data_IF_968279318023
#
_entry.id   IF_968279318023
#
_cell.length_a   1.000
_cell.length_b   1.000
_cell.length_c   1.000
_cell.angle_alpha   90.00
_cell.angle_beta   90.00
_cell.angle_gamma   90.00
#
_symmetry.space_group_name_H-M   'P 1'
#
loop_
_entity.id
_entity.type
_entity.pdbx_description
1 polymer ?
#
# COMPACT_ATOMS: atom_id res chain seq x y z
N UNK A 1 6.54 6.25 -23.59
CA UNK A 1 7.38 6.12 -21.73
C UNK A 1 6.40 5.28 -21.10
N UNK A 2 7.54 4.19 -20.90
CA UNK A 2 7.39 3.03 -19.96
C UNK A 2 7.57 3.63 -18.56
N UNK A 3 6.81 3.31 -17.50
CA UNK A 3 6.97 3.55 -16.34
C UNK A 3 6.96 1.74 -16.03
N UNK A 4 8.21 1.56 -15.73
CA UNK A 4 8.37 -0.08 -14.52
C UNK A 4 7.71 0.26 -13.14
N UNK A 5 7.29 -0.97 -13.20
CA UNK A 5 6.80 -0.53 -11.46
C UNK A 5 7.86 -1.33 -10.52
N UNK A 6 8.48 -0.94 -9.39
CA UNK A 6 9.59 -1.86 -8.89
C UNK A 6 9.13 -1.94 -7.43
N UNK A 7 9.23 -3.36 -6.91
CA UNK A 7 8.68 -3.66 -5.84
C UNK A 7 9.46 -4.10 -4.78
N UNK A 8 9.56 -3.19 -3.29
CA UNK A 8 10.19 -3.30 -2.45
C UNK A 8 10.23 -4.55 -1.31
N UNK A 9 11.01 -4.88 -0.92
CA UNK A 9 11.27 -5.84 0.29
C UNK A 9 12.40 -4.91 1.45
N UNK A 10 11.49 -5.16 2.95
CA UNK A 10 12.27 -4.99 3.93
C UNK A 10 13.18 -5.90 4.76
N UNK A 11 14.61 -5.89 4.20
CA UNK A 11 15.02 -7.09 4.81
C UNK A 11 16.39 -6.87 5.36
N UNK A 12 16.51 -7.06 7.03
CA UNK A 12 18.00 -6.35 7.91
C UNK A 12 18.24 -5.13 7.89
N UNK A 13 16.92 -4.33 8.14
CA UNK A 13 16.47 -3.11 7.70
C UNK A 13 16.61 -2.09 7.18
N UNK A 14 16.90 -2.65 5.72
CA UNK A 14 16.96 -1.97 4.86
C UNK A 14 15.62 -2.44 3.37
N UNK A 15 14.62 -1.38 2.60
CA UNK A 15 14.22 -1.47 1.79
C UNK A 15 14.69 -2.19 0.35
N UNK A 16 14.41 -2.52 -0.22
CA UNK A 16 15.47 -3.29 -1.50
C UNK A 16 14.22 -3.47 -2.71
N UNK A 17 14.11 -2.56 -3.26
CA UNK A 17 13.51 -2.70 -4.77
C UNK A 17 13.89 -3.36 -5.57
N UNK A 18 13.09 -4.53 -6.17
CA UNK A 18 13.21 -6.01 -6.85
C UNK A 18 12.13 -4.94 -8.46
N UNK A 19 13.35 -4.68 -9.56
CA UNK A 19 12.48 -4.34 -11.02
C UNK A 19 11.92 -5.61 -11.40
N UNK A 20 10.83 -5.41 -12.58
CA UNK A 20 9.93 -6.27 -13.31
C UNK A 20 9.50 -7.56 -12.86
N UNK A 21 7.97 -7.16 -13.27
CA UNK A 21 6.79 -7.86 -13.42
C UNK A 21 6.90 -9.62 -12.95
N UNK A 22 7.37 -10.20 -12.28
CA UNK A 22 7.08 -11.35 -11.47
C UNK A 22 7.59 -11.06 -9.73
N UNK A 23 6.44 -10.32 -9.16
CA UNK A 23 6.68 -10.33 -7.52
C UNK A 23 6.49 -11.52 -7.25
N UNK A 24 7.33 -12.47 -6.30
CA UNK A 24 7.49 -13.57 -6.33
C UNK A 24 6.41 -14.17 -4.99
N UNK A 25 5.47 -15.22 -5.75
CA UNK A 25 4.07 -15.48 -5.18
C UNK A 25 4.40 -15.14 -3.26
N UNK A 26 4.85 -15.87 -2.58
CA UNK A 26 5.14 -14.89 -1.34
C UNK A 26 4.91 -13.48 -1.07
N UNK A 27 5.47 -12.95 -1.74
CA UNK A 27 5.40 -11.31 -1.59
C UNK A 27 3.54 -10.65 -2.29
N UNK A 28 3.30 -11.09 -3.09
CA UNK A 28 1.82 -11.39 -3.35
C UNK A 28 0.88 -11.54 -1.88
N UNK A 29 1.19 -12.35 -1.50
CA UNK A 29 0.45 -13.03 0.02
C UNK A 29 0.62 -12.01 0.87
N UNK A 30 2.00 -11.27 1.26
CA UNK A 30 2.36 -10.84 2.28
C UNK A 30 1.49 -9.32 1.79
N UNK A 31 1.28 -8.75 0.46
CA UNK A 31 0.53 -7.38 0.72
C UNK A 31 -0.66 -7.80 1.24
N UNK A 32 -1.12 -9.06 0.26
CA UNK A 32 -2.77 -9.53 0.45
C UNK A 32 -3.19 -9.39 2.14
N UNK A 33 -2.57 -9.82 2.96
CA UNK A 33 -2.59 -10.75 3.69
C UNK A 33 -2.76 -8.52 5.10
N UNK A 34 -1.82 -7.98 4.38
CA UNK A 34 -1.73 -6.76 5.14
C UNK A 34 -2.75 -5.77 4.96
N UNK A 35 -3.06 -5.79 3.31
CA UNK A 35 -4.64 -5.20 3.15
C UNK A 35 -5.86 -5.36 3.49
N UNK A 36 -5.78 -7.07 3.59
CA UNK A 36 -7.19 -7.84 3.92
C UNK A 36 -7.23 -7.24 5.72
N UNK A 37 -6.10 -7.00 6.50
CA UNK A 37 -6.59 -6.80 7.78
C UNK A 37 -6.77 -5.10 7.59
N UNK A 38 -6.05 -4.72 7.14
CA UNK A 38 -6.29 -3.07 7.09
C UNK A 38 -8.23 -2.63 6.59
N UNK A 39 -8.14 -3.37 5.97
CA UNK A 39 -9.65 -3.27 5.32
C UNK A 39 -10.90 -3.99 6.22
N UNK A 40 -10.44 -4.99 7.46
CA UNK A 40 -10.72 -5.24 8.61
C UNK A 40 -10.91 -4.25 9.56
N UNK A 41 -10.11 -3.27 9.39
CA UNK A 41 -9.70 -2.04 10.78
C UNK A 41 -10.49 -0.93 9.89
N UNK A 42 -10.32 -0.55 8.47
CA UNK A 42 -11.07 0.63 7.96
C UNK A 42 -12.51 0.95 8.08
N UNK A 43 -12.25 2.15 8.47
CA UNK A 43 -14.21 2.50 8.34
C UNK A 43 -15.33 2.43 6.84
N UNK A 44 -14.64 2.40 6.34
CA UNK A 44 -15.11 2.81 4.77
C UNK A 44 -14.98 1.33 4.14
N UNK A 45 -15.75 0.18 4.58
CA UNK A 45 -16.00 -0.63 4.59
C UNK A 45 -16.42 -1.01 2.59
N UNK A 46 -17.32 0.10 2.14
CA UNK A 46 -18.11 0.37 0.83
C UNK A 46 -16.89 0.14 -0.03
N UNK A 47 -15.76 1.28 0.68
CA UNK A 47 -14.43 1.61 -0.90
C UNK A 47 -13.94 0.29 -0.84
N UNK A 48 -13.32 -0.03 0.70
CA UNK A 48 -12.70 -1.44 0.41
C UNK A 48 -13.42 -2.63 -0.27
N UNK A 49 -14.79 -3.36 -0.11
CA UNK A 49 -15.57 -3.67 -1.15
C UNK A 49 -14.90 -3.71 -2.86
N UNK A 50 -15.33 -2.22 -3.40
CA UNK A 50 -15.49 -1.94 -4.42
C UNK A 50 -13.55 -2.02 -4.61
N UNK A 51 -12.41 -1.96 -3.93
CA UNK A 51 -10.82 -2.17 -4.08
C UNK A 51 -10.85 -3.75 -4.32
N UNK A 52 -11.55 -4.86 -3.18
CA UNK A 52 -11.10 -6.34 -3.48
C UNK A 52 -11.83 -6.09 -4.83
N UNK A 53 -13.27 -6.23 -5.30
CA UNK A 53 -14.10 -6.40 -6.44
C UNK A 53 -13.39 -5.94 -8.04
N UNK A 54 -12.42 -5.13 -7.80
CA UNK A 54 -11.41 -4.71 -8.94
C UNK A 54 -9.86 -5.12 -8.68
N UNK A 55 -9.35 -6.13 -7.32
CA UNK A 55 -8.06 -5.96 -7.24
C UNK A 55 -7.14 -6.58 -8.52
N UNK A 56 -7.64 -7.31 -9.14
CA UNK A 56 -6.71 -8.05 -10.58
C UNK A 56 -6.23 -7.14 -11.58
N UNK A 57 -7.03 -6.31 -11.34
CA UNK A 57 -6.63 -4.49 -12.39
C UNK A 57 -5.75 -3.68 -11.82
N UNK A 58 -5.73 -3.26 -10.28
CA UNK A 58 -5.16 -3.01 -9.92
C UNK A 58 -3.45 -2.89 -9.60
N UNK A 59 -2.77 -1.74 -10.26
CA UNK A 59 -1.51 -1.46 -10.27
C UNK A 59 -1.17 -1.01 -8.68
N UNK A 60 0.02 -1.43 -8.24
CA UNK A 60 0.54 -1.19 -7.25
C UNK A 60 1.85 -0.19 -7.07
N UNK A 61 2.46 0.80 -6.90
CA UNK A 61 3.30 1.53 -6.55
C UNK A 61 3.86 1.95 -5.36
N UNK A 62 4.92 1.60 -5.35
CA UNK A 62 5.40 1.99 -3.83
C UNK A 62 6.69 2.72 -3.54
N UNK A 63 6.46 4.15 -2.90
CA UNK A 63 7.48 4.93 -2.39
C UNK A 63 8.33 5.06 -1.29
N UNK A 64 9.51 4.56 -0.84
CA UNK A 64 9.60 5.09 0.67
C UNK A 64 9.89 6.39 0.85
N UNK A 65 10.16 7.33 1.17
CA UNK A 65 10.27 8.93 1.92
C UNK A 65 11.44 8.41 2.96
N UNK A 66 12.70 8.65 3.01
CA UNK A 66 13.20 8.34 3.99
C UNK A 66 13.75 9.03 5.04
N UNK A 67 13.65 10.79 4.49
CA UNK A 67 13.56 11.37 5.48
C UNK A 67 11.91 11.65 6.09
N UNK A 68 11.13 11.17 5.84
CA UNK A 68 9.86 11.62 6.75
C UNK A 68 9.64 9.89 7.15
N UNK A 69 10.25 8.90 7.13
CA UNK A 69 10.12 7.58 7.41
C UNK A 69 8.95 7.50 6.99
N UNK A 70 8.50 8.01 6.04
CA UNK A 70 7.10 7.22 5.64
C UNK A 70 6.95 6.29 4.04
N UNK A 71 6.16 4.84 4.10
CA UNK A 71 5.91 4.36 2.81
C UNK A 71 4.52 4.55 2.25
N UNK A 72 4.58 5.49 0.74
CA UNK A 72 3.54 5.54 0.23
C UNK A 72 3.52 3.53 -0.59
N UNK A 73 1.92 3.53 -0.60
CA UNK A 73 1.40 2.66 -1.51
C UNK A 73 0.09 3.50 -2.23
N UNK A 74 0.66 3.39 -3.97
CA UNK A 74 -0.61 3.90 -4.53
C UNK A 74 -0.97 2.89 -5.77
N UNK A 75 -2.52 3.00 -5.56
CA UNK A 75 -3.19 2.06 -6.73
C UNK A 75 -3.84 2.71 -7.96
N UNK A 76 -3.83 3.97 -8.01
CA UNK A 76 -3.98 4.75 -8.76
C UNK A 76 -2.82 5.54 -9.74
N UNK A 77 -2.29 6.39 -10.92
CA UNK A 77 -1.24 6.73 -11.73
C UNK A 77 -1.84 8.36 -10.74
N UNK A 78 -3.11 8.91 -10.39
CA UNK A 78 -3.19 10.28 -10.00
C UNK A 78 -3.27 9.62 -8.12
N UNK A 79 -2.54 11.00 -7.94
CA UNK A 79 -2.62 11.00 -6.66
C UNK A 79 -3.52 12.52 -5.64
N UNK A 80 -4.44 12.33 -5.90
CA UNK A 80 -5.54 13.17 -5.50
C UNK A 80 -6.51 12.69 -5.16
N UNK A 81 -6.57 12.66 -3.59
CA UNK A 81 -7.76 12.31 -3.00
C UNK A 81 -8.64 13.52 -2.93
N UNK A 82 -10.04 12.97 -2.36
CA UNK A 82 -10.68 13.68 -1.71
C UNK A 82 -11.14 13.73 -0.56
N UNK A 83 -10.84 12.66 -0.07
CA UNK A 83 -11.24 11.91 1.10
C UNK A 83 -10.28 11.03 2.03
N UNK A 84 -9.71 10.95 3.44
CA UNK A 84 -8.75 10.11 4.11
C UNK A 84 -9.20 9.69 5.08
N UNK A 85 -8.61 8.63 5.42
CA UNK A 85 -9.00 8.12 7.28
C UNK A 85 -7.41 7.45 7.86
N UNK A 86 -7.22 8.22 8.58
CA UNK A 86 -6.16 8.04 9.97
C UNK A 86 -6.65 6.90 10.78
N UNK A 87 -5.98 5.49 10.80
CA UNK A 87 -6.29 4.56 11.36
C UNK A 87 -5.46 4.88 12.81
N UNK A 88 -5.85 3.98 13.97
CA UNK A 88 -4.93 4.07 15.34
C UNK A 88 -3.58 3.51 14.96
N UNK A 89 -3.40 2.71 13.74
CA UNK A 89 -1.87 1.93 13.36
C UNK A 89 -0.92 3.09 12.84
N UNK A 90 -1.58 4.51 12.81
CA UNK A 90 -0.47 5.38 11.73
C UNK A 90 -0.85 4.92 10.79
N UNK A 91 -1.78 4.80 9.75
CA UNK A 91 -1.86 4.38 8.76
C UNK A 91 -2.68 5.17 7.76
N UNK A 92 -2.47 5.73 6.94
CA UNK A 92 -3.71 6.82 6.25
C UNK A 92 -4.02 6.11 5.20
N UNK A 93 -5.36 5.67 4.91
CA UNK A 93 -6.18 5.35 3.97
C UNK A 93 -6.63 6.37 2.96
N UNK A 94 -6.07 6.33 1.71
CA UNK A 94 -6.49 7.63 1.05
C UNK A 94 -7.95 7.55 0.26
N UNK A 95 -9.29 8.54 -0.13
CA UNK A 95 -9.73 7.94 -0.83
C UNK A 95 -10.22 8.89 -2.06
N UNK A 96 -10.39 8.48 -3.47
CA UNK A 96 -11.22 9.27 -4.19
C UNK A 96 -12.24 8.76 -5.02
N UNK A 97 -13.71 9.65 -4.70
CA UNK A 97 -14.52 9.06 -5.08
C UNK A 97 -15.37 7.83 -4.81
N UNK A 98 -14.92 7.56 -3.46
CA UNK A 98 -15.41 6.16 -2.40
C UNK A 98 -14.44 4.91 -2.99
N UNK A 99 -13.32 4.97 -3.58
CA UNK A 99 -12.26 4.46 -4.01
C UNK A 99 -11.19 4.23 -3.26
N UNK A 100 -10.39 3.11 -2.97
CA UNK A 100 -9.17 3.37 -2.02
C UNK A 100 -8.07 3.33 -3.38
N UNK A 101 -7.50 4.68 -3.10
CA UNK A 101 -6.45 5.54 -4.09
C UNK A 101 -5.40 4.93 -3.41
N UNK A 102 -4.82 4.57 -2.27
CA UNK A 102 -3.80 4.56 -2.04
C UNK A 102 -3.16 4.64 -0.53
N UNK A 103 -2.68 4.45 0.01
CA UNK A 103 -2.13 4.25 1.61
C UNK A 103 -0.80 4.73 2.04
N UNK A 104 -0.45 5.76 3.04
CA UNK A 104 0.19 6.22 3.23
C UNK A 104 0.56 5.73 4.74
N UNK A 105 2.02 5.13 4.93
CA UNK A 105 2.56 4.33 6.32
C UNK A 105 3.39 5.00 6.91
N UNK A 106 2.74 5.62 8.12
CA UNK A 106 3.80 6.45 8.83
C UNK A 106 4.62 5.52 9.82
N UNK A 107 5.67 5.99 10.42
CA UNK A 107 6.88 5.29 11.12
C UNK A 107 7.16 4.11 10.39
N UNK A 108 7.26 3.90 8.74
CA UNK A 108 7.67 2.71 8.13
C UNK A 108 8.43 2.02 9.11
N UNK A 109 9.42 2.15 8.89
CA UNK A 109 10.71 1.86 9.48
C UNK A 109 10.73 0.97 11.39
N UNK A 110 9.59 1.95 11.81
CA UNK A 110 9.58 1.03 13.32
C UNK A 110 8.52 -0.41 13.01
N UNK A 111 7.80 -0.27 12.13
CA UNK A 111 6.89 -1.29 12.15
C UNK A 111 7.43 -2.52 12.74
N UNK A 112 7.28 -3.53 13.57
CA UNK A 112 7.70 -4.83 13.73
C UNK A 112 6.97 -5.62 12.60
N UNK A 113 7.85 -6.41 12.38
CA UNK A 113 7.19 -7.82 11.92
C UNK A 113 6.62 -8.62 13.02
N UNK A 114 5.84 -9.01 12.94
CA UNK A 114 5.27 -10.43 14.01
C UNK A 114 6.43 -11.29 13.98
N UNK A 115 6.66 -11.99 15.19
CA UNK A 115 7.74 -12.75 15.47
C UNK A 115 7.27 -14.19 14.87
#
# INVERSE_FOLDING_TARGET
MNVKTVKAVYENGEIKFLDDKNLPEGKITILITFLEELSEKAENKNAWKRFWDKWEKISVRSNYDKEADVLYLNFKKSARADDSELTDDDIIIRYEKGEVIGITILHASQRKTAD
#
